data_IF_344172878839
#
_entry.id   IF_344172878839
#
_cell.length_a   1.000
_cell.length_b   1.000
_cell.length_c   1.000
_cell.angle_alpha   90.00
_cell.angle_beta   90.00
_cell.angle_gamma   90.00
#
_symmetry.space_group_name_H-M   'P 1'
#
loop_
_entity.id
_entity.type
_entity.pdbx_description
1 polymer ?
#
# COMPACT_ATOMS: atom_id res chain seq x y z
N UNK A 1 5.56 18.69 7.47
CA UNK A 1 5.70 17.23 6.75
C UNK A 1 4.56 16.28 7.10
N UNK A 2 4.50 16.56 8.51
CA UNK A 2 3.20 15.85 9.23
C UNK A 2 1.90 15.34 8.69
N UNK A 3 1.52 16.61 8.38
CA UNK A 3 0.09 16.52 7.53
C UNK A 3 0.07 15.59 6.58
N UNK A 4 0.88 15.69 5.56
CA UNK A 4 1.71 14.30 4.87
C UNK A 4 1.63 12.92 4.93
N UNK A 5 2.73 12.63 6.39
CA UNK A 5 2.59 11.63 6.35
C UNK A 5 1.57 10.68 7.23
N UNK A 6 0.70 11.89 8.14
CA UNK A 6 -0.42 11.61 8.62
C UNK A 6 -1.67 11.15 8.18
N UNK A 7 -1.90 12.17 6.49
CA UNK A 7 -2.37 11.95 5.73
C UNK A 7 -2.46 10.55 4.36
N UNK A 8 -1.11 10.18 4.96
CA UNK A 8 -0.23 8.73 4.27
C UNK A 8 -1.22 7.50 5.42
N UNK A 9 -1.17 7.86 6.43
CA UNK A 9 -1.43 6.88 7.83
C UNK A 9 -2.77 6.70 7.28
N UNK A 10 -3.78 7.28 7.03
CA UNK A 10 -5.13 7.38 6.95
C UNK A 10 -5.98 6.87 5.62
N UNK A 11 -4.61 7.14 4.37
CA UNK A 11 -4.57 6.48 3.44
C UNK A 11 -4.53 5.19 3.57
N UNK A 12 -3.10 4.90 4.38
CA UNK A 12 -2.81 3.21 4.42
C UNK A 12 -3.80 2.29 4.89
N UNK A 13 -5.06 3.47 5.94
CA UNK A 13 -6.01 2.31 6.42
C UNK A 13 -7.26 1.88 5.70
N UNK A 14 -7.17 3.10 4.67
CA UNK A 14 -8.15 3.04 3.85
C UNK A 14 -7.83 1.89 2.89
N UNK A 15 -6.51 1.43 2.35
CA UNK A 15 -6.11 0.30 1.95
C UNK A 15 -6.23 -1.11 2.42
N UNK A 16 -6.24 -0.98 4.15
CA UNK A 16 -6.73 -2.29 4.76
C UNK A 16 -8.21 -2.58 4.67
N UNK A 17 -8.87 -1.40 4.84
CA UNK A 17 -10.45 -2.05 4.63
C UNK A 17 -10.22 -2.36 2.65
N UNK A 18 -10.22 -1.54 2.31
CA UNK A 18 -10.25 -2.01 0.73
C UNK A 18 -9.59 -3.66 0.77
N UNK A 19 -9.02 -4.00 0.64
CA UNK A 19 -8.01 -5.27 1.13
C UNK A 19 -8.97 -6.31 1.73
N UNK A 20 -9.89 -6.04 2.77
CA UNK A 20 -10.57 -6.68 3.53
C UNK A 20 -12.14 -6.96 2.51
N UNK A 21 -11.83 -6.00 1.62
CA UNK A 21 -13.32 -6.40 0.86
C UNK A 21 -12.91 -7.03 -0.36
N UNK A 22 -11.72 -7.67 -0.87
CA UNK A 22 -11.16 -8.47 -2.01
C UNK A 22 -12.31 -9.63 -2.00
N UNK A 23 -12.30 -10.61 -0.52
CA UNK A 23 -13.40 -11.26 -0.69
C UNK A 23 -14.98 -10.97 -1.43
N UNK A 24 -15.62 -9.84 -1.40
CA UNK A 24 -16.57 -9.84 -1.37
C UNK A 24 -16.46 -8.92 -2.95
N UNK A 25 -15.55 -7.63 -3.21
CA UNK A 25 -15.79 -7.30 -4.09
C UNK A 25 -15.26 -8.12 -5.73
N UNK A 26 -14.50 -8.81 -5.46
CA UNK A 26 -13.68 -9.76 -6.45
C UNK A 26 -14.26 -11.17 -6.49
N UNK A 27 -15.25 -11.45 -5.58
CA UNK A 27 -16.04 -12.73 -5.62
C UNK A 27 -15.05 -14.11 -4.89
N UNK A 28 -13.81 -13.62 -4.50
CA UNK A 28 -12.70 -14.78 -4.11
C UNK A 28 -13.24 -16.12 -3.64
N UNK A 29 -14.18 -15.72 -2.66
CA UNK A 29 -14.79 -16.92 -2.44
C UNK A 29 -15.24 -18.38 -3.33
N UNK A 30 -15.67 -17.80 -4.61
CA UNK A 30 -15.78 -18.67 -5.64
C UNK A 30 -14.80 -18.91 -6.81
N UNK A 31 -14.21 -17.34 -7.14
CA UNK A 31 -13.44 -17.43 -8.26
C UNK A 31 -12.20 -17.95 -8.02
N UNK A 32 -11.43 -18.24 -6.72
CA UNK A 32 -10.43 -18.30 -6.14
C UNK A 32 -10.28 -20.30 -6.70
N UNK A 33 -11.31 -20.62 -5.98
CA UNK A 33 -11.60 -22.42 -6.21
C UNK A 33 -11.09 -22.88 -7.59
N UNK A 34 -11.43 -22.45 -8.29
CA UNK A 34 -10.86 -22.65 -9.98
C UNK A 34 -8.91 -22.62 -9.65
N UNK A 35 -8.45 -22.09 -8.50
CA UNK A 35 -7.27 -22.56 -8.48
C UNK A 35 -6.67 -23.68 -7.65
N UNK A 36 -5.76 -24.49 -7.80
CA UNK A 36 -5.05 -25.65 -6.36
C UNK A 36 -5.20 -24.92 -5.54
N UNK A 37 -5.21 -25.78 -4.68
CA UNK A 37 -5.17 -25.27 -3.27
C UNK A 37 -3.94 -25.01 -2.89
N UNK A 38 -2.70 -25.08 -3.47
CA UNK A 38 -1.37 -24.26 -2.25
C UNK A 38 -1.88 -22.91 -3.25
N UNK A 39 -1.92 -22.66 -4.46
CA UNK A 39 -2.05 -21.24 -5.03
C UNK A 39 -3.02 -20.46 -4.54
N UNK A 40 -4.71 -20.85 -4.07
CA UNK A 40 -5.60 -20.26 -3.56
C UNK A 40 -5.07 -19.60 -2.39
N UNK A 41 -4.19 -20.56 -0.92
CA UNK A 41 -3.29 -20.49 0.07
C UNK A 41 -2.11 -19.35 0.29
N UNK A 42 -1.73 -19.34 -1.18
CA UNK A 42 -0.46 -18.48 -1.41
C UNK A 42 -1.43 -16.87 -1.62
N UNK A 43 -1.95 -17.24 -2.07
CA UNK A 43 -3.02 -15.52 -2.85
C UNK A 43 -3.82 -15.19 -1.13
N UNK A 44 -4.24 -16.32 -0.35
CA UNK A 44 -4.68 -15.68 0.82
C UNK A 44 -3.60 -15.45 1.79
N UNK A 45 -2.68 -15.82 1.55
CA UNK A 45 -1.70 -15.09 2.96
C UNK A 45 -0.75 -13.93 2.16
N UNK A 46 -0.90 -13.61 1.13
CA UNK A 46 -0.22 -12.71 0.20
C UNK A 46 -1.53 -11.33 0.69
N UNK A 47 -2.53 -11.72 0.50
CA UNK A 47 -3.26 -10.59 0.58
C UNK A 47 -3.63 -10.25 2.42
N UNK A 48 -3.56 -11.58 3.52
CA UNK A 48 -3.23 -10.70 4.81
C UNK A 48 -2.11 -9.95 4.98
N UNK A 49 -1.13 -10.83 4.83
CA UNK A 49 0.15 -9.93 4.90
C UNK A 49 0.25 -8.64 4.41
N UNK A 50 -0.49 -8.45 3.08
CA UNK A 50 -0.55 -7.10 2.49
C UNK A 50 -1.37 -6.07 3.31
N UNK A 51 -2.35 -6.64 4.22
CA UNK A 51 -3.13 -5.74 5.21
C UNK A 51 -2.49 -5.55 6.17
N UNK A 52 -1.33 -6.78 6.59
CA UNK A 52 -1.37 -5.98 8.11
C UNK A 52 -0.37 -5.36 7.93
N UNK A 53 0.92 -5.44 6.44
CA UNK A 53 1.62 -4.18 6.50
C UNK A 53 0.90 -2.67 6.00
N UNK A 54 -0.03 -2.77 5.41
CA UNK A 54 -0.84 -1.47 5.54
C UNK A 54 -1.32 -0.99 7.31
N UNK A 55 -1.03 -1.74 7.87
CA UNK A 55 -1.93 -1.54 9.41
C UNK A 55 -1.00 -0.74 9.97
N UNK A 56 0.51 -1.85 9.40
CA UNK A 56 2.09 -0.77 10.24
C UNK A 56 2.28 0.40 9.87
N UNK A 57 2.14 0.61 8.43
CA UNK A 57 2.13 1.69 7.73
C UNK A 57 0.97 3.05 8.54
N UNK A 58 -0.04 2.59 8.60
CA UNK A 58 -1.16 3.39 9.63
C UNK A 58 -0.50 3.90 10.64
N UNK A 59 -0.18 2.77 11.30
CA UNK A 59 0.01 2.90 12.88
C UNK A 59 0.73 3.99 13.08
N UNK A 60 2.23 3.48 12.48
CA UNK A 60 3.53 4.19 12.44
C UNK A 60 3.60 5.96 11.92
N UNK A 61 2.89 5.82 10.63
CA UNK A 61 2.60 7.05 10.00
C UNK A 61 1.79 8.17 11.08
N UNK A 62 0.94 7.46 11.93
CA UNK A 62 -0.04 7.94 12.83
C UNK A 62 0.49 8.48 14.47
N UNK A 63 0.75 7.42 14.92
CA UNK A 63 1.46 7.85 16.03
C UNK A 63 2.78 8.03 16.09
N UNK A 64 3.66 7.34 15.51
CA UNK A 64 5.07 8.21 15.74
C UNK A 64 5.78 9.00 14.21
N UNK A 65 4.54 9.90 13.98
CA UNK A 65 5.35 10.92 13.04
C UNK A 65 6.31 11.74 13.29
N UNK A 66 6.47 11.86 14.39
CA UNK A 66 7.53 12.85 14.86
C UNK A 66 9.15 11.39 14.43
N UNK A 67 8.63 10.90 15.52
CA UNK A 67 9.74 9.88 14.60
C UNK A 67 10.37 8.89 13.73
N UNK A 68 9.02 9.47 12.54
CA UNK A 68 9.64 8.76 11.39
C UNK A 68 9.99 10.06 10.84
N UNK A 69 10.33 11.31 11.30
CA UNK A 69 10.70 12.64 10.68
C UNK A 69 12.20 12.92 11.34
N UNK A 70 12.62 12.86 12.58
CA UNK A 70 13.30 12.97 13.08
C UNK A 70 14.71 12.01 13.07
N UNK A 71 14.18 10.80 13.01
CA UNK A 71 15.34 9.85 13.40
C UNK A 71 15.82 9.35 12.11
N UNK A 72 16.83 8.69 11.86
CA UNK A 72 17.79 8.27 10.90
C UNK A 72 16.90 6.58 9.80
N UNK A 73 16.75 6.30 11.27
CA UNK A 73 15.74 4.99 10.65
C UNK A 73 13.88 5.23 10.31
N UNK A 74 13.80 6.12 10.95
CA UNK A 74 12.10 7.15 10.54
C UNK A 74 12.04 7.27 9.21
N UNK A 75 13.48 8.24 8.88
CA UNK A 75 13.59 8.46 7.68
C UNK A 75 13.97 7.17 6.32
N UNK A 76 14.52 6.53 7.05
CA UNK A 76 14.67 5.32 5.92
C UNK A 76 13.00 4.79 5.66
N UNK A 77 12.09 4.53 6.62
CA UNK A 77 10.78 3.88 6.72
C UNK A 77 10.10 4.37 6.06
N UNK A 78 10.08 5.90 5.71
CA UNK A 78 9.62 6.84 4.60
C UNK A 78 9.68 6.26 3.45
N UNK A 79 11.40 6.88 3.50
CA UNK A 79 11.59 6.02 1.52
C UNK A 79 11.07 4.94 1.31
N UNK A 80 11.28 3.49 2.15
CA UNK A 80 10.79 2.35 2.04
C UNK A 80 9.33 2.04 1.57
N UNK A 81 8.68 3.03 2.50
CA UNK A 81 6.99 3.23 2.28
C UNK A 81 6.70 3.85 0.48
N UNK A 82 7.61 4.82 0.43
CA UNK A 82 7.42 5.78 -0.86
C UNK A 82 7.34 4.59 -2.25
N UNK A 83 8.93 3.89 -1.28
CA UNK A 83 9.75 2.94 -2.87
C UNK A 83 8.44 1.92 -2.70
N UNK A 84 7.72 1.26 -1.62
CA UNK A 84 6.86 0.51 -1.87
C UNK A 84 5.37 0.40 -2.74
N UNK A 85 4.73 2.19 -2.66
CA UNK A 85 3.77 2.24 -3.05
C UNK A 85 4.40 2.52 -4.41
N UNK A 86 5.45 3.15 -5.15
CA UNK A 86 6.00 3.25 -6.21
C UNK A 86 6.21 1.90 -6.76
N UNK A 87 6.42 0.99 -6.44
CA UNK A 87 6.20 -0.66 -6.90
C UNK A 87 4.92 -0.99 -7.37
N UNK A 88 4.22 -0.64 -6.24
CA UNK A 88 2.65 -0.96 -6.64
C UNK A 88 2.01 -0.55 -7.79
N UNK A 89 2.74 0.86 -7.63
CA UNK A 89 2.32 1.74 -8.95
C UNK A 89 3.05 0.99 -10.66
N UNK A 90 4.37 0.96 -10.40
CA UNK A 90 5.05 0.31 -11.64
C UNK A 90 4.30 -1.43 -11.97
N UNK A 91 3.57 -2.30 -10.61
CA UNK A 91 2.91 -3.36 -10.63
C UNK A 91 1.97 -2.88 -12.09
N UNK A 92 1.36 -1.84 -12.12
CA UNK A 92 -0.28 -1.49 -12.87
C UNK A 92 0.44 -1.27 -14.22
N UNK A 93 1.60 -0.98 -14.56
CA UNK A 93 2.20 -0.86 -15.55
C UNK A 93 2.64 -2.12 -16.00
N UNK A 94 3.37 -3.06 -15.84
CA UNK A 94 4.15 -4.43 -15.69
C UNK A 94 3.09 -5.25 -16.15
N UNK A 95 2.02 -5.69 -15.02
CA UNK A 95 1.29 -6.69 -15.06
C UNK A 95 -0.02 -6.28 -15.80
N UNK A 96 -0.87 -5.54 -15.64
CA UNK A 96 -1.85 -4.96 -16.34
C UNK A 96 -1.83 -4.10 -17.94
N UNK A 97 -0.85 -3.88 -17.98
CA UNK A 97 -0.33 -2.71 -18.72
C UNK A 97 -0.70 -1.68 -19.35
N UNK A 98 -1.69 -1.10 -17.74
CA UNK A 98 -2.48 0.23 -18.14
C UNK A 98 -3.56 -0.10 -18.59
N UNK A 99 -4.40 -1.40 -19.42
CA UNK A 99 -5.67 -1.92 -20.18
C UNK A 99 -6.96 -1.75 -19.82
N UNK A 100 -6.60 -1.91 -18.49
CA UNK A 100 -8.16 -1.95 -17.62
C UNK A 100 -8.38 -0.33 -17.08
N UNK A 101 -9.28 0.12 -17.02
CA UNK A 101 -9.96 1.67 -16.73
C UNK A 101 -9.52 1.53 -14.87
N UNK A 102 -9.38 0.20 -14.81
CA UNK A 102 -9.23 -0.16 -12.62
C UNK A 102 -7.86 -0.10 -12.72
N UNK A 103 -6.99 -0.52 -13.19
CA UNK A 103 -5.30 -0.25 -13.11
C UNK A 103 -5.12 1.01 -13.42
N UNK A 104 -5.52 2.23 -14.21
CA UNK A 104 -5.36 3.40 -14.52
C UNK A 104 -5.29 4.06 -13.51
N UNK A 105 -6.58 3.99 -13.00
CA UNK A 105 -7.02 4.49 -11.04
C UNK A 105 -5.72 3.65 -10.07
N UNK A 106 -5.66 2.87 -10.29
CA UNK A 106 -4.55 1.99 -9.47
C UNK A 106 -3.42 2.31 -9.77
N UNK A 107 -2.72 2.75 -10.79
CA UNK A 107 -1.42 3.46 -11.11
C UNK A 107 -1.68 4.99 -10.37
N UNK A 108 -2.69 5.55 -10.70
CA UNK A 108 -2.45 7.25 -10.00
C UNK A 108 -2.66 6.79 -8.53
N UNK A 109 -3.64 6.24 -7.73
CA UNK A 109 -3.97 6.39 -6.12
C UNK A 109 -2.21 5.84 -5.97
N UNK A 110 -1.69 4.73 -6.49
CA UNK A 110 -0.51 4.30 -5.76
C UNK A 110 0.74 5.18 -5.95
N UNK A 111 0.42 6.17 -7.16
CA UNK A 111 1.66 7.03 -7.06
C UNK A 111 1.67 8.53 -6.20
N UNK A 112 -0.06 8.32 -6.02
CA UNK A 112 -0.20 9.39 -4.77
C UNK A 112 0.54 9.32 -3.34
N UNK A 113 -0.06 7.37 -2.87
CA UNK A 113 0.65 6.83 -2.30
C UNK A 113 2.45 7.39 -1.88
N UNK A 114 2.44 7.19 -2.86
CA UNK A 114 4.56 7.57 -3.15
C UNK A 114 4.69 8.91 -2.76
N UNK A 115 4.17 9.59 -3.50
CA UNK A 115 4.03 10.94 -3.23
C UNK A 115 3.97 11.44 -1.99
N UNK A 116 2.88 11.06 -1.32
CA UNK A 116 2.37 11.58 0.67
C UNK A 116 3.32 11.06 1.39
N UNK A 117 4.75 10.32 0.87
CA UNK A 117 5.56 9.42 1.83
C UNK A 117 7.05 10.50 1.37
N UNK A 118 6.98 10.59 -0.43
CA UNK A 118 8.26 10.43 -0.88
C UNK A 118 8.74 11.59 -0.55
N UNK A 119 7.33 12.93 -0.78
CA UNK A 119 7.62 14.18 -0.15
C UNK A 119 8.33 14.24 1.32
N UNK A 120 8.03 14.04 2.00
CA UNK A 120 8.57 13.83 3.15
C UNK A 120 9.78 13.66 3.57
N UNK A 121 10.19 12.27 2.84
CA UNK A 121 11.04 11.92 2.92
C UNK A 121 12.39 12.61 1.98
N UNK A 122 12.05 13.21 1.00
CA UNK A 122 13.04 14.42 0.39
C UNK A 122 13.52 15.22 1.06
N UNK A 123 12.79 16.16 2.15
CA UNK A 123 13.07 17.25 2.93
C UNK A 123 12.95 17.16 4.64
N UNK A 124 12.99 15.82 4.75
CA UNK A 124 13.24 15.91 5.94
C UNK A 124 15.05 15.84 6.47
N UNK A 125 15.50 16.75 7.07
CA UNK A 125 16.68 17.29 7.35
C UNK A 125 17.01 16.67 8.85
#
# INVERSE_FOLDING_TARGET
>A
MDALIKAGGIYSFGFVIFHLMFWRIFNWGEDLRTLSFLNRAIMQVMNVSLIFTFVIFGYISLLHTKELMESALGHSLLVLIALFWLFRAIGQIVFFKLKHWGSVVFFLVFSSGAVLYGIPAAYAT
#
